data_IF_100136472630
#
_entry.id   IF_100136472630
#
_cell.length_a   1.000
_cell.length_b   1.000
_cell.length_c   1.000
_cell.angle_alpha   90.00
_cell.angle_beta   90.00
_cell.angle_gamma   90.00
#
_symmetry.space_group_name_H-M   'P 1'
#
loop_
_entity.id
_entity.type
_entity.pdbx_description
1 polymer ?
#
# COMPACT_ATOMS: atom_id res chain seq x y z
N UNK A 1 19.64 -14.19 3.59
CA UNK A 1 20.55 -13.21 3.52
C UNK A 1 20.14 -11.92 4.42
N UNK A 2 21.15 -10.97 4.94
CA UNK A 2 20.80 -10.25 5.47
C UNK A 2 20.48 -8.67 4.95
N UNK A 3 19.28 -7.99 5.45
CA UNK A 3 19.46 -6.99 5.24
C UNK A 3 19.81 -5.54 5.34
N UNK A 4 19.53 -4.89 5.10
CA UNK A 4 20.62 -3.24 5.65
C UNK A 4 19.48 -2.44 6.32
N UNK A 5 18.48 -2.24 5.15
CA UNK A 5 17.56 -1.57 5.41
C UNK A 5 15.83 -2.09 5.42
N UNK A 6 16.19 -3.07 5.58
CA UNK A 6 14.61 -3.61 5.96
C UNK A 6 14.81 -4.43 7.19
N UNK A 7 13.96 -4.64 7.96
CA UNK A 7 13.96 -5.99 8.99
C UNK A 7 12.75 -7.04 8.95
N UNK A 8 12.87 -8.36 7.86
CA UNK A 8 12.12 -8.83 7.92
C UNK A 8 11.67 -10.07 9.33
N UNK A 9 10.29 -9.82 9.34
CA UNK A 9 10.23 -11.26 10.96
C UNK A 9 9.02 -11.87 10.19
N UNK A 10 8.99 -12.87 10.64
CA UNK A 10 7.46 -14.07 10.08
C UNK A 10 7.35 -14.80 11.41
N UNK A 11 5.91 -14.46 11.82
CA UNK A 11 5.31 -15.49 13.05
C UNK A 11 5.23 -16.78 12.13
N UNK A 12 4.67 -17.66 13.58
CA UNK A 12 4.68 -19.38 13.09
C UNK A 12 3.15 -19.26 12.37
N UNK A 13 2.13 -18.49 12.16
CA UNK A 13 0.58 -18.02 12.05
C UNK A 13 1.07 -17.65 10.30
N UNK A 14 2.35 -16.83 9.78
CA UNK A 14 2.51 -16.89 8.47
C UNK A 14 2.58 -15.67 8.46
N UNK A 15 2.46 -14.20 9.43
CA UNK A 15 2.48 -13.09 9.20
C UNK A 15 3.92 -12.58 9.01
N UNK A 16 3.94 -12.10 7.72
CA UNK A 16 5.37 -11.06 7.56
C UNK A 16 5.25 -9.74 7.94
N UNK A 17 6.13 -9.62 8.44
CA UNK A 17 6.48 -8.24 8.89
C UNK A 17 7.54 -7.45 8.50
N UNK A 18 7.42 -6.25 7.75
CA UNK A 18 8.26 -5.72 7.03
C UNK A 18 8.75 -3.99 7.75
N UNK A 19 9.57 -4.49 8.67
CA UNK A 19 9.98 -2.78 9.19
C UNK A 19 11.14 -1.84 7.72
N UNK A 20 10.93 -1.12 7.30
CA UNK A 20 11.78 0.30 6.82
C UNK A 20 12.60 0.31 8.00
N UNK A 21 14.22 0.39 7.79
CA UNK A 21 15.14 0.99 8.86
C UNK A 21 16.34 1.20 8.05
N UNK A 22 16.01 2.58 7.73
CA UNK A 22 16.95 4.09 7.19
C UNK A 22 16.69 5.04 8.31
N UNK A 23 17.07 5.02 9.62
CA UNK A 23 16.88 6.45 10.46
C UNK A 23 17.73 7.83 9.84
N UNK A 24 19.06 7.49 9.31
CA UNK A 24 19.75 8.47 8.16
C UNK A 24 18.33 9.20 7.31
N UNK A 25 17.27 8.59 6.49
CA UNK A 25 16.80 9.44 5.72
C UNK A 25 14.86 9.19 6.19
N UNK A 26 15.15 8.58 7.32
CA UNK A 26 13.20 8.45 7.90
C UNK A 26 12.89 7.65 7.10
N UNK A 27 13.57 6.24 7.06
CA UNK A 27 12.74 5.43 5.78
C UNK A 27 12.67 6.15 4.32
N UNK A 28 13.68 6.49 3.74
CA UNK A 28 12.96 7.51 2.26
C UNK A 28 13.29 6.33 2.05
N UNK A 29 12.49 5.82 0.94
CA UNK A 29 11.84 4.88 -0.77
C UNK A 29 13.01 5.76 -1.55
N UNK A 30 14.23 4.62 -2.42
CA UNK A 30 14.88 4.77 -3.34
C UNK A 30 16.25 3.82 -2.73
N UNK A 31 17.19 3.62 -3.90
CA UNK A 31 17.85 3.08 -4.21
C UNK A 31 17.85 1.37 -3.75
N UNK A 32 19.48 0.78 -2.48
CA UNK A 32 18.61 -0.57 -1.69
C UNK A 32 17.22 -0.49 -0.63
N UNK A 33 17.15 0.19 -0.40
CA UNK A 33 15.74 0.23 0.41
C UNK A 33 14.81 -0.24 0.01
N UNK A 34 14.16 0.37 -1.23
CA UNK A 34 13.44 0.02 -2.17
C UNK A 34 13.42 -1.57 -2.80
N UNK A 35 14.58 -1.64 -2.99
CA UNK A 35 15.41 -3.08 -3.89
C UNK A 35 14.76 -4.15 -2.58
N UNK A 36 15.14 -3.95 -1.22
CA UNK A 36 14.88 -5.02 -0.62
C UNK A 36 13.85 -5.18 -0.20
N UNK A 37 12.35 -3.96 0.29
CA UNK A 37 11.36 -4.11 0.32
C UNK A 37 10.61 -4.93 -1.26
N UNK A 38 11.28 -4.61 -1.99
CA UNK A 38 10.53 -5.21 -3.77
C UNK A 38 10.75 -6.39 -3.76
N UNK A 39 11.88 -7.16 -2.93
CA UNK A 39 12.40 -8.12 -3.17
C UNK A 39 11.51 -9.43 -2.25
N UNK A 40 11.72 -8.60 -0.81
CA UNK A 40 10.61 -9.24 0.67
C UNK A 40 9.38 -9.39 -0.02
N UNK A 41 8.55 -8.00 -0.36
CA UNK A 41 7.63 -8.24 -1.29
C UNK A 41 7.09 -9.25 -2.11
N UNK A 42 7.82 -9.31 -3.12
CA UNK A 42 7.90 -10.43 -3.80
C UNK A 42 7.78 -12.11 -3.08
N UNK A 43 8.90 -12.10 -2.25
CA UNK A 43 8.95 -13.26 -2.07
C UNK A 43 7.33 -13.93 -0.89
N UNK A 44 6.83 -12.75 -0.38
CA UNK A 44 5.45 -13.13 0.58
C UNK A 44 4.59 -13.49 -0.81
N UNK A 45 4.11 -13.12 -1.89
CA UNK A 45 3.72 -12.88 -2.71
C UNK A 45 3.78 -14.82 -3.54
N UNK A 46 4.72 -15.00 -3.77
CA UNK A 46 4.81 -16.49 -3.62
C UNK A 46 5.15 -17.71 -2.61
N UNK A 47 5.23 -17.17 -1.82
CA UNK A 47 5.69 -17.93 -0.50
C UNK A 47 3.96 -18.30 0.09
N UNK A 48 3.56 -19.79 0.03
CA UNK A 48 2.01 -20.02 0.60
C UNK A 48 2.13 -20.17 1.92
N UNK A 49 3.41 -20.05 2.56
CA UNK A 49 3.34 -20.28 4.07
C UNK A 49 2.95 -18.84 4.31
N UNK A 50 3.31 -17.85 3.47
CA UNK A 50 2.98 -16.82 4.14
C UNK A 50 1.32 -16.11 4.19
N UNK A 51 0.84 -15.48 4.72
CA UNK A 51 -0.64 -15.33 4.83
C UNK A 51 -1.27 -13.63 5.14
N UNK A 52 -0.32 -13.08 5.69
CA UNK A 52 -0.89 -11.30 5.86
C UNK A 52 1.17 -10.32 5.45
N UNK A 53 0.66 -9.89 5.21
CA UNK A 53 1.79 -8.73 5.15
C UNK A 53 1.68 -7.59 6.08
N UNK A 54 2.40 -7.32 6.65
CA UNK A 54 2.66 -5.90 7.76
C UNK A 54 3.64 -5.28 7.23
N UNK A 55 3.65 -3.53 6.79
CA UNK A 55 4.49 -2.90 6.93
C UNK A 55 4.32 -1.88 7.77
N UNK A 56 5.64 -1.56 8.36
CA UNK A 56 5.63 -0.42 9.16
C UNK A 56 7.10 0.30 8.88
N UNK A 57 7.45 1.09 9.58
CA UNK A 57 8.69 2.09 9.83
C UNK A 57 9.09 2.17 11.33
N UNK A 58 10.69 1.87 10.78
CA UNK A 58 11.19 2.52 12.24
C UNK A 58 11.16 3.82 12.58
N UNK A 59 10.56 4.14 13.76
CA UNK A 59 10.60 5.66 14.42
C UNK A 59 12.23 6.21 14.35
N UNK A 60 11.65 7.82 14.06
CA UNK A 60 10.28 8.13 14.05
C UNK A 60 9.40 8.25 12.99
N UNK A 61 9.76 7.70 11.92
CA UNK A 61 8.77 8.09 10.57
C UNK A 61 8.16 6.53 10.25
N UNK A 62 6.78 6.35 9.45
CA UNK A 62 6.53 5.37 8.58
C UNK A 62 7.69 5.54 7.64
N UNK A 63 7.55 6.35 6.60
CA UNK A 63 8.06 6.89 5.37
C UNK A 63 8.00 8.18 5.06
N UNK A 64 9.38 8.80 5.10
CA UNK A 64 9.66 10.11 4.54
C UNK A 64 9.39 9.94 3.38
N UNK A 65 9.00 9.86 2.42
CA UNK A 65 8.93 9.82 0.85
C UNK A 65 10.02 9.14 -0.15
N UNK A 66 10.27 9.97 -1.29
CA UNK A 66 11.01 9.70 -2.09
C UNK A 66 12.37 10.06 -1.46
N UNK A 67 13.69 9.70 -1.90
CA UNK A 67 15.09 10.17 -1.19
C UNK A 67 15.36 11.04 -2.38
N UNK A 68 15.02 12.28 -2.29
CA UNK A 68 15.79 13.42 -2.64
C UNK A 68 16.62 13.69 -3.01
N UNK A 69 17.86 12.89 -2.50
CA UNK A 69 19.12 13.02 -2.91
C UNK A 69 19.69 12.78 -4.39
N UNK A 70 18.90 11.89 -5.18
CA UNK A 70 18.77 11.49 -6.47
C UNK A 70 18.30 12.70 -7.35
N UNK A 71 17.28 13.26 -6.79
CA UNK A 71 16.77 14.36 -7.63
C UNK A 71 17.38 15.78 -8.23
N UNK A 72 18.34 15.73 -6.51
CA UNK A 72 19.44 17.01 -6.98
C UNK A 72 20.22 16.85 -8.11
N UNK A 73 21.38 15.48 -8.01
CA UNK A 73 21.69 14.91 -8.71
C UNK A 73 21.13 15.43 -10.47
N UNK A 74 20.22 14.80 -10.49
CA UNK A 74 18.99 14.83 -12.01
C UNK A 74 19.17 15.84 -12.42
N UNK A 75 19.11 17.11 -11.51
CA UNK A 75 18.80 18.90 -11.85
C UNK A 75 20.24 18.66 -11.99
N UNK A 76 21.08 18.86 -11.38
CA UNK A 76 22.45 19.40 -11.90
C UNK A 76 22.81 18.52 -13.36
N UNK A 77 22.62 17.28 -13.28
CA UNK A 77 23.28 16.57 -14.34
C UNK A 77 22.24 17.27 -15.61
N UNK A 78 21.58 17.17 -15.94
CA UNK A 78 20.13 18.48 -16.85
C UNK A 78 21.15 19.49 -17.36
N UNK A 79 20.99 20.31 -15.84
CA UNK A 79 22.04 21.76 -15.98
C UNK A 79 23.35 21.67 -16.85
N UNK A 80 24.08 20.46 -16.55
CA UNK A 80 25.29 20.30 -17.06
C UNK A 80 25.06 19.98 -18.68
N UNK A 81 24.44 19.41 -19.30
CA UNK A 81 24.12 18.96 -20.43
C UNK A 81 23.49 19.68 -21.65
N UNK A 82 23.33 20.99 -20.84
CA UNK A 82 22.26 22.11 -21.65
C UNK A 82 21.40 21.54 -22.73
N UNK A 83 20.40 20.60 -21.42
CA UNK A 83 19.54 19.92 -22.31
C UNK A 83 18.39 21.16 -22.69
N UNK A 84 17.48 21.10 -24.03
CA UNK A 84 16.41 22.10 -24.41
C UNK A 84 15.31 21.66 -23.54
N UNK A 85 15.07 23.68 -23.10
CA UNK A 85 14.07 23.80 -22.65
C UNK A 85 13.16 23.11 -22.65
N UNK A 86 12.44 22.20 -21.75
CA UNK A 86 10.93 21.40 -21.52
C UNK A 86 10.07 21.69 -22.60
N UNK A 87 9.11 21.17 -22.87
CA UNK A 87 7.82 21.83 -23.42
C UNK A 87 7.11 22.42 -22.69
N UNK A 88 6.38 23.87 -23.23
CA UNK A 88 5.29 24.13 -22.08
C UNK A 88 4.62 23.15 -21.73
N UNK A 89 4.00 23.00 -19.96
CA UNK A 89 3.62 22.29 -19.63
C UNK A 89 2.11 22.22 -19.65
N UNK A 90 1.77 23.58 -21.06
CA UNK A 90 0.47 22.97 -21.23
C UNK A 90 0.09 22.23 -22.80
N UNK A 91 1.33 22.60 -23.28
CA UNK A 91 1.63 21.33 -24.44
C UNK A 91 1.57 20.16 -24.13
N UNK A 92 1.86 19.73 -22.92
CA UNK A 92 1.79 18.22 -22.38
C UNK A 92 0.63 17.83 -22.28
N UNK A 93 -0.99 19.01 -21.51
CA UNK A 93 -2.20 18.46 -21.43
C UNK A 93 -2.89 18.58 -22.59
N UNK A 94 -1.98 18.47 -24.13
CA UNK A 94 -2.49 17.79 -24.82
C UNK A 94 -3.00 16.18 -25.02
N UNK A 95 -4.33 15.82 -25.09
CA UNK A 95 -4.35 14.38 -25.27
C UNK A 95 -3.46 12.91 -26.03
N UNK A 96 -3.34 14.08 -27.40
CA UNK A 96 -2.12 13.19 -27.80
C UNK A 96 -0.84 12.60 -27.28
N UNK A 97 -0.28 13.84 -27.03
CA UNK A 97 0.75 13.35 -26.44
C UNK A 97 0.81 13.13 -24.76
N UNK A 98 -0.48 12.72 -23.91
CA UNK A 98 -0.87 12.11 -23.01
C UNK A 98 -0.46 10.95 -23.48
N UNK A 99 -1.07 10.34 -24.41
CA UNK A 99 -1.21 8.84 -25.37
C UNK A 99 0.30 8.15 -25.40
N UNK A 100 1.28 9.18 -26.23
CA UNK A 100 2.45 8.49 -26.58
C UNK A 100 2.94 8.50 -25.27
N UNK A 101 3.16 9.12 -24.44
CA UNK A 101 3.99 9.40 -23.37
C UNK A 101 3.67 8.14 -22.35
N UNK A 102 2.26 7.45 -22.13
CA UNK A 102 2.05 6.61 -21.05
C UNK A 102 3.07 5.23 -21.31
N UNK A 103 3.37 4.91 -22.70
CA UNK A 103 4.23 3.64 -22.98
C UNK A 103 5.65 3.25 -22.36
N UNK A 104 6.29 4.69 -22.19
CA UNK A 104 7.42 4.96 -21.72
C UNK A 104 7.63 4.87 -19.97
N UNK A 105 6.32 5.82 -18.99
CA UNK A 105 6.30 6.13 -17.83
C UNK A 105 6.19 4.93 -16.88
N UNK A 106 6.78 4.30 -15.86
CA UNK A 106 6.29 3.24 -14.86
C UNK A 106 6.40 4.12 -13.36
N UNK A 107 5.14 3.99 -12.84
CA UNK A 107 5.10 4.40 -11.57
C UNK A 107 6.07 3.75 -10.94
N UNK A 108 6.30 4.11 -9.31
CA UNK A 108 6.83 3.09 -8.27
C UNK A 108 6.35 1.61 -8.39
N UNK A 109 7.75 0.68 -8.76
CA UNK A 109 7.29 -0.70 -8.75
C UNK A 109 7.03 -1.14 -7.42
N UNK A 110 7.21 -0.58 -6.13
CA UNK A 110 6.79 -0.93 -4.90
C UNK A 110 5.22 -0.88 -4.79
N UNK A 111 4.61 0.19 -5.19
CA UNK A 111 2.69 0.21 -5.50
C UNK A 111 2.70 -0.31 -6.43
N UNK A 112 2.44 -0.74 -7.40
CA UNK A 112 2.22 -1.50 -8.31
C UNK A 112 2.27 -3.34 -8.01
N UNK A 113 2.84 -3.32 -7.19
CA UNK A 113 3.57 -5.09 -6.48
C UNK A 113 2.46 -4.95 -5.36
N UNK A 114 2.07 -4.14 -4.27
CA UNK A 114 1.49 -4.29 -3.13
C UNK A 114 0.19 -4.35 -3.86
N UNK A 115 -0.44 -3.50 -4.70
CA UNK A 115 -1.95 -3.41 -5.04
C UNK A 115 -2.32 -4.82 -5.88
N UNK A 116 -1.19 -4.94 -6.93
CA UNK A 116 -1.34 -6.49 -7.41
C UNK A 116 -1.38 -7.66 -6.23
N UNK A 117 -1.38 -7.78 -5.33
CA UNK A 117 -0.89 -9.32 -4.08
C UNK A 117 -2.34 -9.28 -3.71
N UNK A 118 -2.29 -10.81 -4.12
CA UNK A 118 -3.77 -11.40 -3.35
C UNK A 118 -4.09 -11.82 -2.04
N UNK A 119 -2.70 -11.47 -0.97
CA UNK A 119 -3.14 -11.62 -0.01
C UNK A 119 -3.69 -10.37 0.71
N UNK A 120 -3.65 -10.85 2.37
CA UNK A 120 -3.94 -9.25 2.83
C UNK A 120 -2.76 -8.41 2.95
N UNK A 121 -2.96 -7.10 3.42
CA UNK A 121 -2.04 -6.42 3.49
C UNK A 121 -2.15 -5.14 4.34
N UNK A 122 -1.63 -4.56 5.47
CA UNK A 122 -1.55 -3.70 6.32
C UNK A 122 -0.76 -3.17 6.50
N UNK A 123 -1.01 -1.71 6.47
CA UNK A 123 0.36 -0.51 6.59
C UNK A 123 -0.14 -0.71 8.34
N UNK A 124 1.31 -0.15 9.29
CA UNK A 124 1.31 0.13 10.56
C UNK A 124 1.75 1.59 10.59
N UNK A 125 0.99 2.70 10.56
CA UNK A 125 1.51 3.71 10.15
C UNK A 125 1.79 4.42 11.53
N UNK A 126 3.20 4.39 11.74
CA UNK A 126 4.43 4.90 13.31
C UNK A 126 4.49 6.24 13.47
N UNK A 127 4.24 6.67 12.29
CA UNK A 127 5.00 8.25 11.82
C UNK A 127 4.37 9.02 10.83
N UNK A 128 5.49 10.19 10.32
CA UNK A 128 5.46 10.50 8.87
C UNK A 128 5.14 9.49 7.85
N UNK A 129 3.91 9.81 6.88
CA UNK A 129 4.16 9.13 5.85
C UNK A 129 3.82 10.22 4.98
N UNK A 130 4.94 10.08 4.16
CA UNK A 130 4.72 11.73 3.07
C UNK A 130 5.15 11.19 1.78
N UNK A 131 4.39 11.80 0.88
CA UNK A 131 4.83 12.02 -0.39
C UNK A 131 4.39 10.28 -1.16
N UNK A 132 5.81 9.70 -1.69
CA UNK A 132 6.02 8.28 -1.68
C UNK A 132 5.52 7.40 -0.72
N UNK A 133 5.67 7.73 0.48
CA UNK A 133 5.71 7.16 1.75
C UNK A 133 4.33 6.70 1.95
N UNK A 134 3.39 8.03 1.83
CA UNK A 134 2.11 7.99 1.65
C UNK A 134 1.25 6.88 0.76
N UNK A 135 1.55 7.23 -0.05
CA UNK A 135 1.73 5.95 -1.74
C UNK A 135 1.83 4.36 -1.10
N UNK A 136 2.82 4.05 -0.46
CA UNK A 136 3.45 3.12 0.07
C UNK A 136 1.95 2.64 1.24
N UNK A 137 1.47 3.76 1.96
CA UNK A 137 0.43 2.89 2.96
C UNK A 137 -0.85 2.84 1.94
N UNK A 138 -1.11 3.70 1.36
CA UNK A 138 -2.43 3.73 0.61
C UNK A 138 -2.20 2.29 -0.75
N UNK A 139 -1.26 1.81 -0.31
CA UNK A 139 -0.75 0.82 -1.42
C UNK A 139 -1.32 -0.67 -0.80
N UNK A 140 -1.10 -0.84 0.61
CA UNK A 140 -1.64 -1.75 1.71
C UNK A 140 -3.39 -1.95 1.48
N UNK A 141 -4.19 -2.79 2.19
CA UNK A 141 -5.41 -2.74 1.81
C UNK A 141 -6.02 -2.14 3.32
N UNK A 142 -5.67 -2.16 4.56
CA UNK A 142 -5.68 -1.89 5.64
C UNK A 142 -4.89 -0.73 6.02
N UNK A 143 -5.06 0.51 6.65
CA UNK A 143 -4.38 1.10 7.40
C UNK A 143 -4.71 1.46 8.75
N UNK A 144 -3.68 1.24 9.99
CA UNK A 144 -3.68 1.52 11.00
C UNK A 144 -2.88 2.88 11.37
N UNK A 145 -3.38 3.58 12.37
CA UNK A 145 -2.36 4.66 12.06
C UNK A 145 -1.91 4.64 13.66
N UNK A 146 -0.59 5.59 14.11
CA UNK A 146 -0.86 5.83 15.32
C UNK A 146 -0.87 7.44 15.94
N UNK A 147 -1.47 8.20 16.51
CA UNK A 147 -1.94 9.25 17.02
C UNK A 147 -0.59 10.02 16.46
N UNK A 148 0.64 9.69 16.97
CA UNK A 148 1.72 10.25 15.80
C UNK A 148 1.70 10.45 14.48
N UNK A 149 1.00 9.70 14.16
CA UNK A 149 1.03 9.37 12.36
C UNK A 149 0.65 10.48 11.97
N UNK A 150 1.61 11.24 10.84
CA UNK A 150 1.29 12.37 9.88
C UNK A 150 1.29 11.64 8.03
N UNK A 151 -0.27 11.92 7.63
CA UNK A 151 -0.14 12.02 6.30
C UNK A 151 -0.40 12.91 5.13
N UNK A 152 0.64 13.12 4.62
CA UNK A 152 0.99 14.62 3.51
C UNK A 152 1.23 13.98 2.00
N UNK A 153 0.83 14.22 1.22
CA UNK A 153 0.60 14.54 -0.45
C UNK A 153 2.20 15.54 -0.98
N UNK A 154 3.14 15.56 0.15
CA UNK A 154 4.21 16.49 -0.23
C UNK A 154 4.94 16.96 -1.59
N UNK A 155 4.54 16.24 -2.74
CA UNK A 155 4.47 16.26 -4.18
C UNK A 155 4.83 17.91 -4.37
N UNK A 156 3.65 18.25 -4.17
CA UNK A 156 4.12 19.72 -4.96
C UNK A 156 4.63 20.65 -3.98
N UNK A 157 5.18 20.65 -2.89
CA UNK A 157 6.52 21.38 -2.02
C UNK A 157 7.14 20.92 -2.94
N UNK A 158 7.92 20.06 -3.75
CA UNK A 158 8.83 20.30 -4.61
C UNK A 158 8.51 20.54 -5.95
N UNK A 159 7.47 21.29 -6.51
CA UNK A 159 6.63 21.06 -8.17
C UNK A 159 6.37 20.00 -8.44
N UNK A 160 6.02 18.81 -8.06
CA UNK A 160 5.92 17.47 -8.18
C UNK A 160 4.47 17.31 -8.39
N UNK A 161 3.92 16.59 -9.21
CA UNK A 161 2.46 15.55 -9.26
C UNK A 161 2.80 14.22 -8.63
N UNK A 162 1.58 13.95 -7.36
CA UNK A 162 1.71 12.31 -7.10
C UNK A 162 1.36 11.38 -8.68
N UNK A 163 2.58 10.21 -8.56
CA UNK A 163 2.62 9.69 -9.82
C UNK A 163 2.94 8.21 -9.13
N UNK A 164 2.69 8.32 -8.01
CA UNK A 164 2.58 6.93 -7.19
C UNK A 164 1.21 6.29 -6.95
N UNK A 165 0.40 6.87 -7.66
CA UNK A 165 -0.99 5.91 -7.58
C UNK A 165 -1.99 6.92 -6.69
N UNK A 166 -1.63 7.47 -5.25
CA UNK A 166 -2.60 8.47 -4.84
C UNK A 166 -3.89 9.74 -5.43
N UNK A 167 -3.25 9.96 -6.68
CA UNK A 167 -4.39 10.65 -7.05
C UNK A 167 -5.61 9.78 -7.97
N UNK A 168 -5.18 8.05 -7.85
CA UNK A 168 -6.24 7.00 -8.13
C UNK A 168 -7.23 6.89 -7.30
N UNK A 169 -6.03 6.61 -5.91
CA UNK A 169 -6.85 5.88 -4.91
C UNK A 169 -7.70 6.92 -4.30
N UNK A 170 -7.02 8.45 -3.33
CA UNK A 170 -7.32 9.02 -2.63
C UNK A 170 -8.82 9.48 -2.70
N UNK A 171 -8.87 9.72 -4.16
CA UNK A 171 -10.91 10.36 -4.15
C UNK A 171 -11.78 9.11 -3.90
N UNK A 172 -11.32 7.61 -4.12
CA UNK A 172 -11.79 6.87 -3.25
C UNK A 172 -12.14 6.54 -1.99
N UNK A 173 -11.46 7.00 -0.88
CA UNK A 173 -11.25 6.95 0.00
C UNK A 173 -11.88 8.32 1.04
N UNK A 174 -11.35 9.38 0.27
CA UNK A 174 -11.78 10.51 1.52
C UNK A 174 -12.43 11.75 -0.13
N UNK A 175 -13.02 11.05 -1.20
CA UNK A 175 -13.72 12.20 -2.12
C UNK A 175 -12.78 12.98 -2.27
N UNK A 176 -13.43 13.54 -3.75
CA UNK A 176 -12.30 14.57 -4.43
C UNK A 176 -12.43 15.55 -3.67
N UNK A 177 -12.63 16.66 -3.28
CA UNK A 177 -12.65 17.78 -2.59
C UNK A 177 -11.15 17.52 -1.70
N UNK A 178 -11.12 16.59 -0.64
CA UNK A 178 -10.38 16.79 0.29
C UNK A 178 -8.81 15.97 -0.12
N UNK A 179 -8.90 15.40 -1.28
CA UNK A 179 -7.91 14.84 -2.02
C UNK A 179 -7.02 15.90 -2.80
N UNK A 180 -7.79 16.94 -3.66
CA UNK A 180 -7.45 17.96 -4.05
C UNK A 180 -6.64 18.86 -3.05
N UNK A 181 -7.44 19.55 -1.76
CA UNK A 181 -6.75 20.17 -0.87
C UNK A 181 -5.17 19.52 -0.31
N UNK A 182 -5.23 17.97 -0.22
CA UNK A 182 -4.19 17.58 0.51
C UNK A 182 -3.06 17.69 -0.66
N UNK A 183 -3.29 17.68 -1.99
CA UNK A 183 -2.41 17.49 -2.96
C UNK A 183 -1.88 18.61 -3.54
N UNK A 184 -2.52 19.60 -3.48
CA UNK A 184 -2.59 20.91 -3.86
C UNK A 184 -1.88 21.79 -3.12
N UNK A 185 -2.22 21.39 -1.26
CA UNK A 185 -1.19 22.04 -0.38
C UNK A 185 -0.35 21.77 -0.20
N UNK A 186 -0.26 19.68 0.06
CA UNK A 186 1.01 19.21 0.41
C UNK A 186 0.74 19.50 2.15
N UNK A 187 -0.09 19.96 2.86
CA UNK A 187 -0.12 20.28 4.40
C UNK A 187 -0.39 18.37 4.63
N UNK A 188 0.07 18.61 6.21
CA UNK A 188 -0.10 16.88 6.69
C UNK A 188 -0.98 17.28 7.44
N UNK A 189 -2.16 16.15 7.32
CA UNK A 189 -3.01 15.46 8.77
C UNK A 189 -2.44 14.88 9.54
N UNK A 190 -3.20 14.91 11.05
CA UNK A 190 -2.48 13.84 11.70
C UNK A 190 -3.69 12.49 11.65
N UNK A 191 -3.04 11.36 12.56
CA UNK A 191 -4.32 10.39 11.98
C UNK A 191 -5.39 10.29 12.88
N UNK A 192 -5.87 11.25 13.69
CA UNK A 192 -7.26 11.60 13.82
C UNK A 192 -8.19 12.10 12.78
N UNK A 193 -7.99 13.18 12.15
CA UNK A 193 -8.22 13.99 11.00
C UNK A 193 -8.57 12.51 9.38
N UNK A 194 -7.15 11.69 9.16
CA UNK A 194 -7.29 10.96 8.54
C UNK A 194 -7.93 9.55 8.70
N UNK A 195 -8.53 9.50 10.08
CA UNK A 195 -9.68 8.38 10.50
C UNK A 195 -10.90 9.49 10.05
N UNK A 196 -11.26 10.40 10.61
CA UNK A 196 -12.20 11.31 9.67
C UNK A 196 -12.84 10.98 9.06
N UNK A 197 -11.62 11.58 7.94
CA UNK A 197 -11.89 11.29 6.60
C UNK A 197 -12.14 9.87 5.89
N UNK A 198 -11.70 8.97 6.54
CA UNK A 198 -12.04 7.75 6.46
C UNK A 198 -10.58 7.00 5.62
N UNK A 199 -9.18 7.74 5.39
CA UNK A 199 -7.88 6.78 4.95
C UNK A 199 -7.39 6.63 5.75
N UNK A 200 -8.05 6.23 6.82
CA UNK A 200 -7.50 5.12 7.83
C UNK A 200 -8.23 4.12 8.59
N UNK A 201 -8.73 2.70 9.04
CA UNK A 201 -9.88 2.30 9.70
C UNK A 201 -9.48 2.45 11.10
N UNK A 202 -8.51 2.48 11.37
CA UNK A 202 -8.40 2.84 13.01
C UNK A 202 -7.05 3.58 13.36
N UNK A 203 -7.01 4.64 14.76
CA UNK A 203 -6.09 5.13 15.21
C UNK A 203 -6.11 4.68 16.65
N UNK A 204 -4.63 4.54 16.98
CA UNK A 204 -4.35 4.00 18.46
C UNK A 204 -3.42 4.59 18.87
N UNK A 205 -3.10 4.87 20.28
CA UNK A 205 -2.23 5.41 20.83
C UNK A 205 -0.94 4.60 20.02
N UNK A 206 0.05 5.58 20.46
CA UNK A 206 1.54 4.42 19.50
C UNK A 206 2.44 3.40 20.14
N UNK A 207 2.24 3.62 21.45
CA UNK A 207 2.67 2.38 22.03
C UNK A 207 2.04 0.77 21.99
N UNK A 208 0.66 1.01 21.09
CA UNK A 208 -0.19 0.17 21.35
C UNK A 208 -0.49 -0.20 19.70
N UNK A 209 0.24 0.46 18.67
CA UNK A 209 0.50 0.05 17.49
C UNK A 209 0.25 -1.16 16.75
N UNK A 210 1.46 -1.71 17.17
CA UNK A 210 2.17 -2.66 16.86
C UNK A 210 1.46 -4.35 17.34
N UNK A 211 0.83 -4.03 18.57
CA UNK A 211 0.08 -4.78 19.67
C UNK A 211 -0.96 -5.22 18.40
N UNK A 212 -1.79 -3.54 18.72
CA UNK A 212 -3.51 -3.83 17.55
C UNK A 212 -3.14 -4.18 16.47
N UNK A 213 -2.21 -4.19 15.44
CA UNK A 213 -2.00 -4.60 14.04
C UNK A 213 -1.99 -6.00 13.69
N UNK A 214 -1.01 -6.33 15.04
CA UNK A 214 -0.58 -7.93 15.09
C UNK A 214 -1.55 -8.81 15.59
N UNK A 215 -2.54 -7.95 16.33
CA UNK A 215 -3.96 -8.53 16.77
C UNK A 215 -5.26 -9.28 15.44
N UNK A 216 -5.08 -8.26 14.59
CA UNK A 216 -5.64 -8.11 13.62
C UNK A 216 -5.04 -8.97 12.37
N UNK A 217 -3.70 -8.67 12.50
CA UNK A 217 -2.83 -9.96 10.67
C UNK A 217 -3.02 -11.23 11.72
N UNK A 218 -2.70 -11.74 12.79
CA UNK A 218 -2.92 -12.53 13.55
C UNK A 218 -4.60 -13.61 12.69
N UNK A 219 -5.47 -12.42 13.53
CA UNK A 219 -7.05 -13.03 13.05
C UNK A 219 -7.09 -13.15 11.61
N UNK A 220 -6.80 -12.47 10.48
CA UNK A 220 -6.46 -12.42 9.00
C UNK A 220 -5.30 -13.99 9.01
N UNK A 221 -4.63 -14.23 9.38
CA UNK A 221 -3.64 -14.71 8.52
C UNK A 221 -4.39 -16.37 9.34
N UNK A 222 -5.31 -16.93 10.47
CA UNK A 222 -5.88 -17.54 10.94
C UNK A 222 -7.29 -17.81 9.73
N UNK A 223 -7.65 -16.71 9.37
CA UNK A 223 -8.71 -17.04 8.12
C UNK A 223 -8.55 -18.09 7.10
N UNK A 224 -10.04 -18.04 6.58
CA UNK A 224 -9.59 -18.67 4.82
C UNK A 224 -9.19 -17.73 3.85
N UNK A 225 -7.64 -17.59 3.70
CA UNK A 225 -6.54 -17.07 2.64
C UNK A 225 -7.33 -17.11 1.66
N UNK A 226 -7.54 -18.23 0.70
CA UNK A 226 -8.12 -18.40 -0.35
C UNK A 226 -9.20 -17.00 -0.76
N UNK A 227 -10.59 -17.79 -0.23
CA UNK A 227 -11.68 -16.70 -0.02
C UNK A 227 -11.38 -15.07 0.28
N UNK A 228 -10.46 -14.63 1.32
CA UNK A 228 -9.78 -12.99 1.27
C UNK A 228 -9.34 -12.62 -0.47
N UNK A 229 -8.48 -13.75 -0.90
CA UNK A 229 -8.09 -12.93 -1.97
C UNK A 229 -8.87 -13.22 -2.88
N UNK A 230 -9.50 -13.94 -3.09
CA UNK A 230 -11.14 -13.34 -4.16
C UNK A 230 -11.96 -12.75 -3.46
N UNK A 231 -11.95 -11.94 -2.31
CA UNK A 231 -13.00 -10.44 -1.93
C UNK A 231 -11.75 -9.36 -2.19
N UNK A 232 -10.51 -9.82 -1.92
CA UNK A 232 -9.86 -8.12 -2.41
C UNK A 232 -9.81 -8.12 -3.81
N UNK A 233 -9.45 -9.30 -4.91
CA UNK A 233 -9.64 -9.18 -6.50
C UNK A 233 -11.36 -8.34 -6.73
N UNK A 234 -12.34 -8.59 -5.81
CA UNK A 234 -13.35 -8.35 -6.73
C UNK A 234 -13.71 -6.71 -6.29
N UNK A 235 -13.13 -6.56 -5.11
CA UNK A 235 -13.52 -5.58 -4.47
C UNK A 235 -12.46 -4.04 -5.19
N UNK A 236 -11.28 -4.58 -5.72
CA UNK A 236 -10.64 -3.85 -6.86
C UNK A 236 -11.13 -4.00 -8.41
N UNK A 237 -11.62 -5.14 -9.16
CA UNK A 237 -12.30 -5.14 -9.82
C UNK A 237 -13.75 -4.30 -10.26
N UNK A 238 -14.34 -4.07 -8.80
CA UNK A 238 -15.53 -3.65 -9.07
C UNK A 238 -15.38 -2.20 -9.43
N UNK A 239 -14.74 -1.83 -9.25
CA UNK A 239 -14.20 -0.26 -9.53
C UNK A 239 -13.89 0.28 -11.02
N UNK A 240 -14.10 -1.12 -11.94
CA UNK A 240 -13.73 -0.79 -13.10
C UNK A 240 -15.23 -1.58 -14.35
N UNK A 241 -15.93 -2.00 -13.52
CA UNK A 241 -17.26 -2.85 -13.71
C UNK A 241 -18.32 -2.67 -13.49
N UNK A 242 -19.71 -2.78 -14.06
CA UNK A 242 -20.77 -2.59 -14.02
C UNK A 242 -20.95 -3.90 -12.96
N UNK A 243 -22.35 -3.36 -12.55
CA UNK A 243 -23.02 -4.04 -11.29
C UNK A 243 -23.11 -5.81 -12.01
N UNK A 244 -23.35 -5.86 -13.28
CA UNK A 244 -24.15 -7.80 -13.70
C UNK A 244 -22.39 -7.81 -14.38
N UNK A 245 -21.56 -7.50 -14.48
CA UNK A 245 -20.49 -7.85 -14.63
C UNK A 245 -19.68 -8.37 -13.25
N UNK A 246 -19.89 -7.55 -12.15
CA UNK A 246 -19.77 -7.83 -11.10
C UNK A 246 -20.27 -9.29 -9.97
N UNK A 247 -21.43 -9.48 -10.69
CA UNK A 247 -22.38 -10.16 -9.90
C UNK A 247 -21.89 -11.49 -10.79
N UNK A 248 -21.64 -11.69 -12.27
CA UNK A 248 -21.14 -12.65 -12.81
C UNK A 248 -19.66 -13.27 -12.35
N UNK A 249 -18.78 -12.27 -11.94
CA UNK A 249 -17.13 -12.74 -11.42
C UNK A 249 -17.52 -12.93 -10.25
N UNK A 250 -18.60 -12.31 -9.48
CA UNK A 250 -18.55 -13.00 -8.15
C UNK A 250 -19.49 -14.45 -8.02
N UNK A 251 -20.12 -14.73 -8.69
CA UNK A 251 -20.33 -16.32 -8.98
C UNK A 251 -19.56 -17.17 -8.80
N UNK A 252 -18.70 -16.76 -10.05
CA UNK A 252 -17.37 -17.59 -10.68
C UNK A 252 -16.11 -17.45 -9.34
N UNK A 253 -16.13 -16.87 -8.37
CA UNK A 253 -15.41 -16.62 -7.51
C UNK A 253 -15.96 -17.82 -6.43
N UNK A 254 -17.06 -17.41 -5.93
CA UNK A 254 -17.95 -18.13 -5.03
C UNK A 254 -18.14 -19.71 -5.57
N UNK A 255 -17.86 -20.07 -6.66
CA UNK A 255 -17.89 -21.21 -7.12
C UNK A 255 -16.65 -22.22 -6.79
N UNK A 256 -15.59 -20.98 -7.10
CA UNK A 256 -14.31 -21.71 -6.23
C UNK A 256 -14.26 -21.94 -4.95
N UNK A 257 -14.60 -20.45 -4.50
CA UNK A 257 -14.22 -21.01 -2.73
C UNK A 257 -15.39 -22.15 -2.00
N UNK A 258 -16.22 -22.61 -2.85
CA UNK A 258 -17.25 -23.76 -2.15
C UNK A 258 -16.44 -25.41 -2.51
N UNK A 259 -15.30 -25.08 -3.36
CA UNK A 259 -14.48 -26.10 -3.47
C UNK A 259 -13.16 -26.40 -2.57
N UNK A 260 -13.25 -25.71 -1.81
CA UNK A 260 -11.92 -25.36 -0.68
C UNK A 260 -12.04 -26.20 0.12
N UNK A 261 -10.53 -27.05 1.06
CA UNK A 261 -10.99 -27.28 2.29
C UNK A 261 -11.39 -26.70 3.20
N UNK A 262 -11.29 -25.23 2.81
CA UNK A 262 -11.23 -23.96 4.34
C UNK A 262 -13.18 -24.21 4.30
N UNK A 263 -13.52 -24.32 2.52
CA UNK A 263 -14.85 -23.97 2.94
C UNK A 263 -16.19 -25.56 3.89
N UNK A 264 -15.38 -25.94 3.42
CA UNK A 264 -15.57 -27.61 4.19
C UNK A 264 -15.53 -27.21 5.35
N UNK A 265 -14.84 -27.07 5.55
CA UNK A 265 -14.27 -27.00 7.39
C UNK A 265 -15.20 -25.82 7.73
N UNK A 266 -15.37 -24.61 7.41
CA UNK A 266 -16.22 -23.70 7.94
C UNK A 266 -17.63 -24.18 7.98
N UNK A 267 -18.08 -25.04 7.32
CA UNK A 267 -19.25 -25.42 7.04
C UNK A 267 -19.81 -26.38 8.52
N UNK A 268 -18.19 -27.29 8.30
CA UNK A 268 -18.49 -28.23 9.54
C UNK A 268 -18.16 -27.78 11.11
N UNK A 269 -17.48 -26.91 10.66
CA UNK A 269 -17.12 -25.71 12.44
C UNK A 269 -18.38 -25.07 13.19
N UNK A 270 -19.45 -24.61 11.86
CA UNK A 270 -20.83 -23.44 11.78
C UNK A 270 -21.75 -24.92 12.84
N UNK A 271 -21.49 -26.07 12.15
CA UNK A 271 -22.78 -27.10 12.65
C UNK A 271 -22.47 -27.74 13.76
N UNK A 272 -20.96 -28.26 14.04
CA UNK A 272 -20.78 -28.25 15.30
C UNK A 272 -20.55 -27.40 16.42
N UNK A 273 -20.73 -26.36 16.08
CA UNK A 273 -20.72 -24.84 16.95
C UNK A 273 -19.04 -24.91 17.75
N UNK A 274 -18.11 -24.85 16.79
CA UNK A 274 -16.85 -25.02 17.39
C UNK A 274 -16.29 -23.44 16.44
N UNK A 275 -15.25 -22.79 17.15
CA UNK A 275 -14.14 -22.30 16.29
C UNK A 275 -13.44 -22.92 14.65
N UNK A 276 -13.62 -22.56 13.54
CA UNK A 276 -12.99 -23.21 12.14
C UNK A 276 -11.60 -23.09 12.29
N UNK A 277 -10.57 -24.15 11.52
CA UNK A 277 -9.75 -24.35 11.52
C UNK A 277 -9.15 -24.41 10.15
N UNK A 278 -8.75 -22.59 9.52
CA UNK A 278 -8.78 -22.77 8.45
C UNK A 278 -7.00 -23.09 7.94
N UNK A 279 -6.90 -23.66 6.73
CA UNK A 279 -5.22 -24.06 6.26
C UNK A 279 -5.16 -22.90 5.03
N UNK A 280 -6.21 -22.22 4.38
CA UNK A 280 -5.93 -21.05 3.11
C UNK A 280 -6.01 -22.25 2.00
N UNK A 281 -6.64 -23.56 2.16
CA UNK A 281 -6.57 -24.29 0.72
C UNK A 281 -8.01 -24.68 0.39
#
# INVERSE_FOLDING_TARGET
>A
MAFEYIRSETTEDGVLVLTLHDPATRNALGGPLSAELEGEVGRFGQDQALRVLVITGADPAFCSGANVRGFNRAVQEREAQGSPPPPSPWELLDPAYMVESLHEARGPAIVHKLWNLQKPTIAAVNGAAYGLGCGLALSCDIRIASEAARFSEAFIRNGLIPADGSAWQLPRLIGMSNTLLLQYTGDAIDGQEAFRMGLCSKVVPHETLMDTTMALATRLAQGPTFAMSMIKLLVHKAQQQDLAEHLAQAARAQHLARQTEDHKEGVRAFLEKRPPHFTGR
#
